data_IF_084489098009
#
_entry.id   IF_084489098009
#
_cell.length_a   1.000
_cell.length_b   1.000
_cell.length_c   1.000
_cell.angle_alpha   90.00
_cell.angle_beta   90.00
_cell.angle_gamma   90.00
#
_symmetry.space_group_name_H-M   'P 1'
#
loop_
_entity.id
_entity.type
_entity.pdbx_description
1 polymer ?
#
# COMPACT_ATOMS: atom_id res chain seq x y z
N UNK A 1 10.46 58.23 -29.28
CA UNK A 1 11.93 58.00 -29.37
C UNK A 1 13.34 57.66 -27.78
N UNK A 2 13.66 56.64 -28.02
CA UNK A 2 14.44 56.47 -27.08
C UNK A 2 14.62 54.53 -26.86
N UNK A 3 15.22 53.83 -27.68
CA UNK A 3 15.29 52.21 -27.18
C UNK A 3 16.09 52.23 -26.07
N UNK A 4 15.98 51.32 -24.90
CA UNK A 4 17.32 50.79 -24.29
C UNK A 4 16.61 49.48 -24.42
N UNK A 5 18.27 48.84 -24.93
CA UNK A 5 18.44 47.68 -25.00
C UNK A 5 19.55 47.23 -23.64
N UNK A 6 18.80 46.10 -23.00
CA UNK A 6 20.20 46.00 -21.55
C UNK A 6 19.48 44.61 -21.55
N UNK A 7 20.17 43.33 -22.16
CA UNK A 7 21.60 42.83 -21.61
C UNK A 7 21.44 41.08 -21.59
N UNK A 8 21.99 40.40 -22.00
CA UNK A 8 21.56 39.08 -21.30
C UNK A 8 22.71 38.68 -20.58
N UNK A 9 23.12 37.94 -19.34
CA UNK A 9 24.44 36.94 -18.67
C UNK A 9 24.21 35.16 -19.04
N UNK A 10 25.10 34.91 -20.15
CA UNK A 10 26.39 34.47 -19.48
C UNK A 10 25.45 33.43 -18.84
N UNK A 11 25.91 32.26 -19.92
CA UNK A 11 26.23 30.51 -19.79
C UNK A 11 27.18 30.44 -19.24
N UNK A 12 27.63 30.05 -18.00
CA UNK A 12 28.73 29.66 -17.17
C UNK A 12 28.37 27.93 -17.44
N UNK A 13 29.06 27.08 -17.95
CA UNK A 13 29.28 25.80 -18.18
C UNK A 13 30.49 25.52 -17.31
N UNK A 14 29.78 24.69 -16.24
CA UNK A 14 30.70 23.77 -15.46
C UNK A 14 30.90 22.68 -15.42
N UNK A 15 32.19 22.15 -16.26
CA UNK A 15 33.23 21.21 -16.66
C UNK A 15 32.68 19.98 -15.58
N UNK A 16 32.58 18.89 -15.45
CA UNK A 16 32.48 17.72 -14.77
C UNK A 16 33.61 17.14 -15.46
N UNK A 17 34.34 16.81 -14.16
CA UNK A 17 35.83 16.03 -13.96
C UNK A 17 35.47 14.00 -13.88
N UNK A 18 36.26 13.42 -14.52
CA UNK A 18 35.68 12.17 -14.63
C UNK A 18 36.88 11.41 -13.37
N UNK A 19 35.97 10.90 -12.48
CA UNK A 19 36.97 10.53 -11.42
C UNK A 19 36.76 8.37 -11.74
N UNK A 20 37.40 7.92 -12.27
CA UNK A 20 37.35 6.32 -11.94
C UNK A 20 38.23 5.92 -10.96
N UNK A 21 37.44 5.41 -9.90
CA UNK A 21 38.25 4.38 -9.30
C UNK A 21 37.83 2.94 -8.86
N UNK A 22 38.46 2.46 -9.52
CA UNK A 22 38.28 0.99 -9.54
C UNK A 22 39.38 0.48 -7.80
N UNK A 23 38.69 -0.05 -6.99
CA UNK A 23 38.77 -0.79 -6.02
C UNK A 23 38.41 -2.24 -6.37
N UNK A 24 39.20 -3.05 -6.49
CA UNK A 24 39.20 -4.80 -6.23
C UNK A 24 39.81 -4.77 -4.77
N UNK A 25 38.84 -5.65 -4.40
CA UNK A 25 38.85 -6.19 -2.81
C UNK A 25 38.32 -7.10 -2.54
N UNK A 26 39.20 -8.66 -2.46
CA UNK A 26 39.16 -9.69 -2.38
C UNK A 26 38.31 -10.47 -1.36
N UNK A 27 37.88 -11.50 -1.75
CA UNK A 27 37.31 -12.88 -0.75
C UNK A 27 37.91 -13.18 0.22
N UNK A 28 37.34 -13.61 1.37
CA UNK A 28 37.03 -14.20 2.49
C UNK A 28 35.64 -15.44 2.36
N UNK A 29 36.16 -16.39 1.94
CA UNK A 29 34.80 -17.72 2.51
C UNK A 29 35.76 -18.32 3.96
N UNK A 30 35.18 -18.20 4.73
CA UNK A 30 34.98 -18.97 6.01
C UNK A 30 33.22 -19.93 6.10
N UNK A 31 32.93 -21.13 6.14
CA UNK A 31 33.73 -21.95 6.91
C UNK A 31 32.76 -22.64 7.37
N UNK A 32 31.92 -23.41 7.56
CA UNK A 32 31.39 -24.69 8.12
C UNK A 32 30.90 -24.15 9.53
N UNK A 33 29.81 -24.37 10.20
CA UNK A 33 30.00 -25.48 11.28
C UNK A 33 28.20 -26.29 11.10
N UNK A 34 28.05 -27.34 10.83
CA UNK A 34 26.41 -28.21 10.92
C UNK A 34 26.46 -28.29 12.82
N UNK A 35 25.12 -27.96 12.94
CA UNK A 35 25.00 -28.24 14.46
C UNK A 35 23.06 -28.60 14.44
N UNK A 36 23.13 -30.00 14.21
CA UNK A 36 21.61 -30.44 14.84
C UNK A 36 21.33 -30.48 15.66
N UNK A 37 20.92 -29.83 16.52
CA UNK A 37 20.04 -30.46 17.76
C UNK A 37 18.59 -31.18 17.68
N UNK A 38 19.20 -32.65 17.89
CA UNK A 38 17.61 -33.73 17.94
C UNK A 38 17.14 -33.01 19.15
N UNK A 39 15.82 -32.69 19.12
CA UNK A 39 14.57 -32.76 20.45
C UNK A 39 13.73 -33.09 19.90
N UNK A 40 13.14 -34.07 20.09
CA UNK A 40 12.05 -34.88 19.97
C UNK A 40 11.21 -34.40 21.51
N UNK A 41 10.00 -33.85 20.66
CA UNK A 41 8.80 -33.18 21.53
C UNK A 41 7.86 -33.69 21.01
N UNK A 42 7.25 -34.86 21.49
CA UNK A 42 6.02 -35.80 21.68
C UNK A 42 4.81 -34.85 21.61
N UNK A 43 3.57 -34.46 20.95
CA UNK A 43 2.48 -33.75 21.16
C UNK A 43 1.31 -34.58 22.11
N UNK A 44 1.08 -34.29 22.91
CA UNK A 44 -0.05 -34.89 23.00
C UNK A 44 -1.63 -35.08 22.59
N UNK A 45 -2.09 -36.53 21.76
CA UNK A 45 -4.05 -36.19 21.55
C UNK A 45 -4.50 -35.27 22.12
N UNK A 46 -5.28 -34.69 21.32
CA UNK A 46 -6.82 -33.96 21.92
C UNK A 46 -7.29 -34.90 21.74
N UNK A 47 -7.82 -35.24 23.12
CA UNK A 47 -9.29 -35.69 23.64
C UNK A 47 -10.42 -35.41 22.92
N UNK A 48 -11.11 -36.05 22.29
CA UNK A 48 -12.19 -36.19 21.84
C UNK A 48 -13.32 -36.46 22.54
N UNK A 49 -14.24 -35.44 23.24
CA UNK A 49 -15.57 -36.15 23.98
C UNK A 49 -16.35 -35.78 22.89
N UNK A 50 -17.39 -36.21 22.39
CA UNK A 50 -18.23 -37.72 23.10
C UNK A 50 -19.73 -36.43 23.42
N UNK A 51 -21.01 -36.96 22.02
CA UNK A 51 -22.28 -37.41 22.08
C UNK A 51 -22.88 -36.80 23.34
N UNK A 52 -24.47 -36.23 22.73
CA UNK A 52 -25.73 -36.31 23.43
C UNK A 52 -26.33 -35.30 22.95
N UNK A 53 -27.05 -35.38 22.18
CA UNK A 53 -28.43 -36.37 22.13
C UNK A 53 -29.97 -35.59 22.53
N UNK A 54 -30.60 -35.18 21.80
CA UNK A 54 -32.53 -34.79 21.95
C UNK A 54 -32.78 -33.97 21.04
N UNK A 55 -33.23 -34.56 19.80
CA UNK A 55 -34.78 -34.96 19.17
C UNK A 55 -35.52 -33.45 19.26
N UNK A 56 -35.95 -33.67 17.67
CA UNK A 56 -37.43 -33.23 17.05
C UNK A 56 -38.03 -31.73 17.42
N UNK A 57 -38.43 -31.37 16.39
CA UNK A 57 -39.44 -31.44 15.80
C UNK A 57 -39.74 -30.66 14.49
N UNK A 58 -40.14 -31.17 13.11
CA UNK A 58 -41.16 -30.67 12.44
C UNK A 58 -41.17 -29.40 12.02
N UNK A 59 -41.55 -28.56 10.85
CA UNK A 59 -42.63 -28.60 10.22
C UNK A 59 -42.16 -27.33 8.68
N UNK A 60 -42.14 -28.13 7.76
CA UNK A 60 -43.10 -28.22 6.52
C UNK A 60 -43.09 -26.81 5.86
N UNK A 61 -42.42 -27.06 4.38
CA UNK A 61 -42.64 -27.04 3.23
C UNK A 61 -43.03 -25.76 2.87
N UNK A 62 -42.35 -25.02 1.38
CA UNK A 62 -43.03 -24.67 0.25
C UNK A 62 -42.10 -24.48 -0.30
N UNK A 63 -42.51 -25.12 -1.53
CA UNK A 63 -40.93 -24.97 -2.92
C UNK A 63 -40.80 -24.05 -3.68
N UNK A 64 -39.39 -23.72 -3.91
CA UNK A 64 -39.06 -22.40 -4.97
C UNK A 64 -38.36 -23.19 -5.60
N UNK A 65 -38.28 -23.76 -6.62
CA UNK A 65 -37.47 -24.32 -7.48
C UNK A 65 -36.97 -23.51 -8.22
N UNK A 66 -35.44 -22.94 -8.23
CA UNK A 66 -34.29 -22.45 -8.38
C UNK A 66 -33.28 -23.15 -9.11
N UNK A 67 -33.80 -23.20 -10.33
CA UNK A 67 -32.57 -24.10 -11.27
C UNK A 67 -31.63 -23.89 -10.65
N UNK A 68 -30.33 -24.69 -10.20
CA UNK A 68 -29.08 -24.33 -10.14
C UNK A 68 -27.85 -24.17 -11.03
N UNK A 69 -27.45 -22.99 -10.62
CA UNK A 69 -26.02 -23.17 -11.37
C UNK A 69 -25.22 -23.25 -10.56
N UNK A 70 -24.43 -24.22 -10.53
CA UNK A 70 -22.87 -24.50 -9.44
C UNK A 70 -22.02 -23.35 -10.07
N UNK A 71 -22.09 -22.36 -9.34
CA UNK A 71 -21.00 -21.55 -9.06
C UNK A 71 -20.00 -22.15 -8.05
N UNK A 72 -18.97 -22.63 -8.97
CA UNK A 72 -17.67 -22.57 -8.51
C UNK A 72 -17.80 -20.85 -7.23
N UNK A 73 -17.01 -21.67 -5.99
CA UNK A 73 -16.90 -20.69 -4.71
C UNK A 73 -15.78 -20.00 -4.85
N UNK A 74 -16.40 -18.61 -5.53
CA UNK A 74 -15.23 -17.36 -5.86
C UNK A 74 -14.96 -17.12 -4.76
N UNK A 75 -13.94 -17.06 -4.61
CA UNK A 75 -13.23 -16.69 -3.31
C UNK A 75 -13.47 -15.07 -3.53
N UNK A 76 -14.23 -14.50 -2.10
CA UNK A 76 -15.04 -13.42 -2.37
C UNK A 76 -14.55 -12.32 -3.57
N UNK A 77 -15.53 -11.56 -3.79
CA UNK A 77 -14.89 -10.70 -5.06
C UNK A 77 -14.52 -9.85 -4.12
N UNK A 78 -13.07 -9.49 -4.08
CA UNK A 78 -12.53 -7.76 -3.34
C UNK A 78 -13.61 -6.82 -4.09
N UNK A 79 -14.06 -5.85 -2.29
CA UNK A 79 -15.05 -4.47 -2.88
C UNK A 79 -14.03 -3.82 -2.07
N UNK A 80 -14.93 -1.99 -2.52
CA UNK A 80 -14.57 -1.28 -2.02
C UNK A 80 -14.60 -1.04 -0.52
N UNK A 81 -15.41 -1.85 -0.14
CA UNK A 81 -15.94 -1.78 1.50
C UNK A 81 -14.95 -2.90 1.96
N UNK A 82 -14.41 -3.89 1.39
CA UNK A 82 -13.59 -4.93 2.23
C UNK A 82 -12.17 -4.73 2.14
N UNK A 83 -12.10 -3.49 1.19
CA UNK A 83 -10.90 -2.66 1.43
C UNK A 83 -10.75 -1.91 2.19
N UNK A 84 -11.47 -1.46 2.93
CA UNK A 84 -12.31 -0.06 3.89
C UNK A 84 -11.39 -0.60 5.03
N UNK A 85 -11.05 0.23 6.55
CA UNK A 85 -10.36 0.41 7.48
C UNK A 85 -11.47 1.24 8.52
N UNK A 86 -12.58 1.07 8.71
CA UNK A 86 -13.44 1.94 9.31
C UNK A 86 -12.90 2.49 11.04
N UNK A 87 -11.95 1.69 11.40
CA UNK A 87 -11.27 2.01 12.74
C UNK A 87 -10.06 2.92 12.47
N UNK A 88 -9.76 2.95 11.28
CA UNK A 88 -8.39 3.98 11.22
C UNK A 88 -9.22 5.03 10.29
N UNK A 89 -10.27 5.29 9.66
CA UNK A 89 -10.62 6.23 9.15
C UNK A 89 -10.61 6.40 7.83
N UNK A 90 -10.26 4.96 7.33
CA UNK A 90 -9.74 4.94 6.01
C UNK A 90 -10.99 4.32 5.19
N UNK A 91 -11.43 4.99 3.66
CA UNK A 91 -12.29 4.41 2.99
C UNK A 91 -11.97 4.51 1.65
N UNK A 92 -12.04 3.60 1.22
CA UNK A 92 -11.73 3.19 -0.25
C UNK A 92 -13.21 3.06 -0.58
N UNK A 93 -13.52 4.30 -1.44
CA UNK A 93 -14.51 4.46 -2.12
C UNK A 93 -15.27 3.73 -3.92
N UNK A 94 -13.96 3.56 -4.31
CA UNK A 94 -13.99 2.73 -5.49
C UNK A 94 -13.09 2.24 -5.57
N UNK A 95 -13.07 0.91 -6.74
CA UNK A 95 -11.86 0.33 -7.16
C UNK A 95 -12.39 0.01 -8.87
N UNK A 96 -11.57 -0.47 -9.91
CA UNK A 96 -11.36 -0.56 -11.17
C UNK A 96 -12.62 -1.73 -11.25
N UNK A 97 -13.23 -1.88 -12.11
CA UNK A 97 -13.97 -3.32 -12.93
C UNK A 97 -13.07 -4.20 -13.26
N UNK A 98 -13.62 -5.55 -13.23
CA UNK A 98 -13.31 -6.66 -13.90
C UNK A 98 -11.55 -6.90 -14.25
N UNK A 99 -11.01 -7.02 -12.81
CA UNK A 99 -9.95 -6.59 -12.14
C UNK A 99 -9.53 -8.68 -12.32
N UNK A 100 -8.09 -8.95 -13.05
CA UNK A 100 -7.93 -10.50 -13.03
C UNK A 100 -7.25 -10.36 -11.96
N UNK A 101 -7.16 -12.07 -11.97
CA UNK A 101 -6.28 -12.52 -9.97
C UNK A 101 -5.21 -11.24 -9.76
N UNK A 102 -4.26 -11.25 -10.59
CA UNK A 102 -3.44 -10.85 -10.94
C UNK A 102 -3.35 -9.03 -10.25
N UNK A 103 -3.96 -8.34 -10.93
CA UNK A 103 -4.35 -6.99 -10.58
C UNK A 103 -5.08 -6.92 -9.48
N UNK A 104 -5.93 -8.00 -8.98
CA UNK A 104 -6.88 -8.20 -7.87
C UNK A 104 -5.15 -8.05 -6.65
N UNK A 105 -4.40 -8.61 -6.93
CA UNK A 105 -3.73 -8.97 -5.98
C UNK A 105 -2.56 -8.04 -5.73
N UNK A 106 -2.75 -7.20 -7.04
CA UNK A 106 -1.78 -5.71 -6.64
C UNK A 106 -2.74 -5.11 -5.88
N UNK A 107 -3.88 -4.89 -6.23
CA UNK A 107 -4.92 -3.85 -5.56
C UNK A 107 -4.69 -4.04 -3.51
N UNK A 108 -5.12 -5.34 -3.85
CA UNK A 108 -4.95 -5.53 -2.27
C UNK A 108 -3.48 -5.37 -1.73
N UNK A 109 -2.38 -5.79 -2.19
CA UNK A 109 -1.12 -5.51 -1.64
C UNK A 109 -0.78 -3.46 -1.25
N UNK A 110 -1.11 -3.27 -2.78
CA UNK A 110 -1.70 -1.47 -2.50
C UNK A 110 -2.00 -0.97 -1.45
N UNK A 111 -3.26 -1.20 -0.76
CA UNK A 111 -4.27 -1.31 -0.43
C UNK A 111 -3.61 -1.05 0.96
N UNK A 112 -2.90 -2.52 1.45
CA UNK A 112 -2.28 -2.83 2.46
C UNK A 112 -1.13 -2.03 3.17
N UNK A 113 -0.30 -1.76 1.79
CA UNK A 113 0.96 -0.79 2.06
C UNK A 113 0.29 0.28 2.53
N UNK A 114 -0.91 1.10 2.04
CA UNK A 114 -1.61 2.40 2.59
C UNK A 114 -1.95 2.45 4.01
N UNK A 115 -2.36 1.54 4.06
CA UNK A 115 -3.17 1.54 5.17
C UNK A 115 -1.80 1.28 6.26
N UNK A 116 -0.99 0.63 6.17
CA UNK A 116 0.26 0.65 6.76
C UNK A 116 0.74 2.43 7.08
N UNK A 117 1.20 2.80 6.21
CA UNK A 117 1.61 4.50 5.85
C UNK A 117 0.97 4.62 6.72
N UNK A 118 -0.58 4.96 6.16
CA UNK A 118 -1.62 6.11 7.31
C UNK A 118 -1.66 5.82 8.39
N UNK A 119 -1.53 3.99 9.06
CA UNK A 119 -1.33 4.03 10.51
C UNK A 119 0.25 4.80 11.25
N UNK A 120 0.77 4.31 10.09
CA UNK A 120 2.41 5.01 10.53
C UNK A 120 2.09 6.97 10.87
N UNK A 121 1.46 7.05 10.30
CA UNK A 121 1.31 8.65 10.15
C UNK A 121 0.37 9.14 11.01
N UNK A 122 -0.67 8.34 11.11
CA UNK A 122 -2.13 8.86 12.11
C UNK A 122 -1.58 8.53 13.78
N UNK A 123 -0.38 7.65 13.99
CA UNK A 123 -0.31 7.21 15.45
C UNK A 123 0.90 7.14 15.98
N UNK A 124 2.01 7.63 14.42
CA UNK A 124 3.74 7.10 14.73
C UNK A 124 4.16 5.38 14.80
N UNK A 125 3.16 4.71 14.92
CA UNK A 125 3.35 3.21 14.94
C UNK A 125 3.32 2.73 13.78
N UNK A 126 3.73 1.34 13.58
CA UNK A 126 4.03 0.36 12.82
C UNK A 126 5.34 0.74 11.59
N UNK A 127 5.92 1.41 11.84
CA UNK A 127 7.69 1.63 10.95
C UNK A 127 8.02 0.37 10.39
N UNK A 128 7.87 -0.37 10.57
CA UNK A 128 8.74 -1.86 10.35
C UNK A 128 7.70 -2.23 9.49
N UNK A 129 6.06 -2.25 9.39
CA UNK A 129 5.74 -2.73 9.07
C UNK A 129 5.21 -2.07 7.68
N UNK A 130 5.44 -0.51 7.65
CA UNK A 130 5.52 0.47 6.38
C UNK A 130 6.90 0.01 5.58
N UNK A 131 7.76 -0.31 6.05
CA UNK A 131 9.08 -0.26 5.67
C UNK A 131 8.85 -1.45 5.29
N UNK A 132 8.49 -2.83 5.50
CA UNK A 132 8.42 -4.46 4.90
C UNK A 132 7.76 -4.32 3.87
N UNK A 133 6.25 -3.23 3.89
CA UNK A 133 5.42 -3.25 2.75
C UNK A 133 6.02 -2.30 1.69
N UNK A 134 7.66 -1.69 1.18
CA UNK A 134 7.76 -1.17 0.67
C UNK A 134 9.24 -1.27 0.57
N UNK A 135 9.86 -0.42 -0.47
CA UNK A 135 11.26 -0.86 -1.73
C UNK A 135 11.45 0.65 -2.25
N UNK A 136 12.27 0.61 -2.48
CA UNK A 136 13.50 1.72 -3.60
C UNK A 136 13.22 3.16 -2.71
N UNK A 137 12.54 4.23 -3.44
CA UNK A 137 12.67 5.45 -3.33
C UNK A 137 11.72 5.65 -2.01
N UNK A 138 10.23 5.26 -2.18
CA UNK A 138 9.36 4.99 -1.30
C UNK A 138 9.84 4.62 0.42
N UNK A 139 10.24 3.98 0.68
CA UNK A 139 11.07 3.22 1.83
C UNK A 139 12.06 4.32 2.15
N UNK A 140 12.60 4.73 1.52
CA UNK A 140 13.43 5.80 1.70
C UNK A 140 13.07 7.27 1.92
N UNK A 141 11.90 7.47 1.21
CA UNK A 141 10.90 8.89 2.11
C UNK A 141 10.16 8.45 3.23
N UNK A 142 9.56 7.19 3.46
CA UNK A 142 9.23 6.94 4.57
C UNK A 142 10.25 6.92 5.57
N UNK A 143 11.43 6.29 5.95
CA UNK A 143 12.38 6.26 6.89
C UNK A 143 12.36 7.84 7.37
N UNK A 144 13.02 8.36 6.05
CA UNK A 144 13.20 9.87 5.90
C UNK A 144 12.07 10.92 6.59
N UNK A 145 10.91 10.94 6.23
CA UNK A 145 9.53 11.53 6.80
C UNK A 145 9.68 11.24 8.24
N UNK A 146 9.66 9.96 8.53
CA UNK A 146 9.41 9.28 10.05
C UNK A 146 10.21 10.32 10.77
N UNK A 147 11.62 10.31 10.49
CA UNK A 147 12.74 10.41 11.41
C UNK A 147 12.67 12.76 11.32
N UNK A 148 11.94 13.03 10.56
CA UNK A 148 11.88 14.47 10.37
C UNK A 148 10.45 15.12 10.79
N UNK A 149 9.80 14.59 10.83
CA UNK A 149 8.32 15.02 11.27
C UNK A 149 7.73 14.46 12.71
N UNK A 150 7.31 15.43 13.37
CA UNK A 150 6.49 14.46 14.71
C UNK A 150 5.13 15.30 15.04
N UNK A 151 4.67 15.14 13.40
CA UNK A 151 3.51 15.58 13.00
C UNK A 151 2.33 14.06 13.08
N UNK A 152 0.83 14.14 13.64
CA UNK A 152 0.03 13.22 13.14
C UNK A 152 -0.62 13.61 12.36
N UNK A 153 -1.34 13.06 11.42
CA UNK A 153 -2.36 13.16 10.85
C UNK A 153 -3.89 12.49 11.20
N UNK A 154 -4.94 12.92 10.82
CA UNK A 154 -5.95 12.57 11.54
C UNK A 154 -7.21 12.27 10.59
N UNK A 155 -7.51 11.63 10.63
CA UNK A 155 -8.93 11.06 9.75
C UNK A 155 -9.75 11.64 9.47
N UNK A 156 -10.99 12.01 8.67
CA UNK A 156 -10.80 10.59 7.68
C UNK A 156 -9.90 10.77 6.48
N UNK A 157 -9.61 9.87 5.74
CA UNK A 157 -9.37 10.02 4.10
C UNK A 157 -9.92 8.94 3.45
N UNK A 158 -10.34 9.71 2.19
CA UNK A 158 -11.10 8.75 0.98
C UNK A 158 -10.07 8.58 -0.04
N UNK A 159 -10.05 7.17 -0.68
CA UNK A 159 -9.72 7.04 -1.76
C UNK A 159 -10.33 6.02 -2.83
N UNK A 160 -10.15 6.75 -4.46
CA UNK A 160 -10.43 5.84 -4.95
C UNK A 160 -9.42 5.46 -6.31
N UNK A 161 -9.50 4.17 -6.38
CA UNK A 161 -8.09 3.61 -7.33
C UNK A 161 -9.10 3.29 -8.97
N UNK A 162 -8.32 4.22 -9.72
CA UNK A 162 -9.19 4.34 -10.98
C UNK A 162 -8.41 3.09 -11.74
N UNK A 163 -7.05 3.03 -11.77
CA UNK A 163 -6.47 2.06 -12.12
C UNK A 163 -5.47 0.91 -12.18
N UNK A 164 -5.54 0.02 -12.03
CA UNK A 164 -5.00 -1.01 -12.18
C UNK A 164 -3.76 -1.73 -13.20
N UNK A 165 -2.70 -1.62 -13.97
CA UNK A 165 -1.84 -2.07 -14.87
C UNK A 165 -0.65 -3.17 -13.90
N UNK A 166 -0.63 -3.99 -14.86
CA UNK A 166 0.46 -4.94 -14.49
C UNK A 166 1.60 -5.03 -16.18
N UNK A 167 2.88 -4.84 -15.57
CA UNK A 167 3.60 -4.71 -16.81
C UNK A 167 4.02 -6.11 -17.05
N UNK A 168 4.24 -6.13 -18.87
CA UNK A 168 4.84 -7.46 -20.27
C UNK A 168 5.52 -8.47 -19.18
N UNK A 169 6.26 -7.92 -18.36
CA UNK A 169 7.03 -8.86 -17.45
C UNK A 169 6.75 -9.82 -16.24
N UNK A 170 4.80 -9.19 -16.13
CA UNK A 170 4.88 -9.79 -14.89
C UNK A 170 5.68 -9.34 -13.38
N UNK A 171 6.60 -8.43 -13.29
CA UNK A 171 7.26 -8.11 -12.01
C UNK A 171 7.22 -6.97 -12.07
N UNK A 172 6.25 -5.74 -12.61
CA UNK A 172 6.12 -4.62 -12.22
C UNK A 172 4.60 -4.25 -12.58
N UNK A 173 4.17 -3.39 -11.53
CA UNK A 173 3.06 -2.58 -11.62
C UNK A 173 3.01 -1.39 -11.34
N UNK A 174 1.59 -0.59 -11.74
CA UNK A 174 1.11 0.29 -11.35
C UNK A 174 -0.48 0.58 -10.64
N UNK A 175 -0.68 1.35 -10.11
CA UNK A 175 -1.92 1.48 -9.78
C UNK A 175 -1.79 3.47 -9.73
N UNK A 176 -3.02 3.67 -10.30
CA UNK A 176 -3.76 5.21 -10.07
C UNK A 176 -4.84 5.18 -9.30
N UNK A 177 -4.62 6.52 -8.39
CA UNK A 177 -5.16 6.26 -6.79
C UNK A 177 -5.46 7.84 -6.76
N UNK A 178 -6.79 8.75 -6.35
CA UNK A 178 -6.88 9.43 -6.27
C UNK A 178 -7.62 9.70 -4.62
N UNK A 179 -6.40 10.22 -3.92
CA UNK A 179 -6.33 10.53 -2.56
C UNK A 179 -7.80 12.21 -2.28
N UNK A 180 -8.94 11.49 -1.79
CA UNK A 180 -9.35 12.90 -0.91
C UNK A 180 -8.79 13.07 0.87
N UNK A 181 -8.29 14.57 1.03
CA UNK A 181 -7.65 14.63 1.77
C UNK A 181 -8.80 15.88 2.26
N UNK A 182 -9.21 16.21 2.29
CA UNK A 182 -10.18 17.38 2.15
C UNK A 182 -10.33 17.72 3.37
N UNK A 183 -11.23 16.40 4.13
CA UNK A 183 -11.49 16.62 5.50
C UNK A 183 -10.31 16.34 6.46
N UNK A 184 -8.76 15.60 6.02
CA UNK A 184 -7.66 15.72 7.03
C UNK A 184 -7.51 16.67 7.65
N UNK A 185 -7.30 16.60 8.83
CA UNK A 185 -6.48 17.50 9.41
C UNK A 185 -5.16 17.11 10.24
N UNK A 186 -3.91 17.87 10.35
CA UNK A 186 -2.70 17.45 10.85
C UNK A 186 -2.20 18.08 12.26
N UNK A 187 -1.81 17.28 13.07
CA UNK A 187 -1.85 18.19 14.80
C UNK A 187 -0.24 17.67 15.02
N UNK A 188 0.42 18.47 15.85
CA UNK A 188 1.76 18.33 16.15
C UNK A 188 1.66 17.88 17.39
N UNK A 189 2.90 17.56 18.28
CA UNK A 189 3.27 16.08 19.43
C UNK A 189 2.55 16.90 20.61
N UNK A 190 2.06 17.78 20.95
CA UNK A 190 1.61 18.73 21.73
C UNK A 190 -0.44 18.51 21.45
N UNK A 191 -0.99 17.97 20.49
CA UNK A 191 -2.45 18.24 19.75
C UNK A 191 -2.84 19.13 19.55
N UNK A 192 -2.01 20.39 19.44
CA UNK A 192 -1.83 21.49 18.30
C UNK A 192 -2.62 21.30 16.72
N UNK A 193 -3.60 21.67 16.36
CA UNK A 193 -4.04 22.22 14.63
C UNK A 193 -2.54 22.82 14.20
N UNK A 194 -2.04 22.06 13.12
CA UNK A 194 -1.21 22.67 12.25
C UNK A 194 -1.47 22.25 11.11
N UNK A 195 -2.75 22.17 10.36
CA UNK A 195 -3.14 21.68 9.57
C UNK A 195 -2.85 22.89 8.19
N UNK A 196 -2.35 22.65 7.21
CA UNK A 196 -2.31 23.65 6.14
C UNK A 196 -3.18 23.38 5.20
N UNK A 197 -3.55 24.81 4.38
CA UNK A 197 -4.90 24.32 3.21
C UNK A 197 -3.92 23.52 2.21
N UNK A 198 -2.85 23.57 1.76
CA UNK A 198 -2.27 22.81 0.76
C UNK A 198 -2.13 21.48 0.76
N UNK A 199 -2.50 20.94 2.62
CA UNK A 199 -2.70 19.50 2.73
C UNK A 199 -4.50 19.16 3.17
N UNK A 200 -5.41 19.90 2.59
CA UNK A 200 -6.55 19.28 2.41
C UNK A 200 -6.73 19.64 1.07
N UNK A 201 -6.48 19.04 0.26
CA UNK A 201 -6.53 18.99 -1.32
C UNK A 201 -7.17 17.22 -1.66
N UNK A 202 -7.41 17.27 -2.86
CA UNK A 202 -7.74 15.74 -3.60
C UNK A 202 -5.95 15.65 -4.32
N UNK A 203 -5.08 14.67 -4.51
CA UNK A 203 -4.30 14.42 -5.17
C UNK A 203 -4.41 13.28 -5.79
N UNK A 204 -3.76 13.14 -6.95
CA UNK A 204 -3.85 11.88 -7.73
C UNK A 204 -2.17 11.49 -7.55
N UNK A 205 -2.19 10.29 -7.66
CA UNK A 205 -1.02 9.53 -7.61
C UNK A 205 -0.71 8.37 -8.33
N UNK A 206 0.46 7.91 -9.26
CA UNK A 206 1.12 6.97 -9.83
C UNK A 206 1.90 6.47 -8.89
N UNK A 207 1.64 5.06 -8.40
CA UNK A 207 1.82 4.40 -7.30
C UNK A 207 2.82 2.77 -7.98
N UNK A 208 4.18 3.23 -8.31
CA UNK A 208 5.04 2.16 -8.80
C UNK A 208 4.99 0.98 -7.97
N UNK A 209 4.93 -0.17 -8.17
CA UNK A 209 5.34 -1.19 -7.57
C UNK A 209 6.04 -2.79 -8.25
N UNK A 210 6.69 -3.16 -7.34
CA UNK A 210 7.36 -4.54 -8.01
C UNK A 210 7.06 -5.70 -7.38
N UNK A 211 7.11 -6.92 -8.16
CA UNK A 211 7.02 -8.00 -7.45
C UNK A 211 7.82 -8.60 -6.46
N UNK A 212 7.98 -8.27 -5.14
CA UNK A 212 9.05 -9.31 -3.82
C UNK A 212 9.22 -11.00 -4.08
N UNK A 213 10.03 -11.37 -3.61
CA UNK A 213 10.63 -12.88 -3.11
C UNK A 213 9.23 -13.50 -2.68
N UNK A 214 8.20 -12.73 -1.80
CA UNK A 214 7.28 -13.62 -1.28
C UNK A 214 6.00 -13.76 -1.56
N UNK A 215 5.35 -13.61 -3.23
CA UNK A 215 4.44 -13.04 -3.95
C UNK A 215 3.84 -11.81 -2.96
N UNK A 216 4.52 -10.90 -2.85
CA UNK A 216 3.97 -9.71 -2.26
C UNK A 216 4.10 -8.18 -3.24
N UNK A 217 3.48 -7.63 -3.39
CA UNK A 217 4.07 -6.13 -4.19
C UNK A 217 4.04 -5.37 -3.58
N UNK A 218 5.71 -4.72 -3.74
CA UNK A 218 6.10 -3.56 -2.44
C UNK A 218 5.82 -2.74 -3.44
N UNK A 219 5.57 -1.38 -2.61
CA UNK A 219 5.70 -0.17 -3.34
C UNK A 219 6.81 0.68 -3.48
N UNK A 220 7.30 0.70 -4.12
CA UNK A 220 8.93 1.52 -4.96
C UNK A 220 8.97 3.07 -4.96
N UNK A 221 7.73 3.44 -5.98
CA UNK A 221 7.87 4.92 -6.59
C UNK A 221 6.33 5.38 -6.36
N UNK A 222 6.24 6.59 -5.59
CA UNK A 222 5.06 7.34 -6.07
C UNK A 222 5.35 8.93 -6.91
N UNK A 223 4.75 9.21 -7.69
CA UNK A 223 4.56 9.97 -8.36
C UNK A 223 3.53 10.96 -8.74
N UNK A 224 3.21 12.36 -8.06
CA UNK A 224 2.23 13.41 -8.25
C UNK A 224 1.54 13.28 -9.41
N UNK A 225 -0.13 12.94 -10.20
CA UNK A 225 -0.35 13.17 -11.73
C UNK A 225 -0.72 14.78 -11.18
N UNK A 226 -1.58 14.52 -10.85
CA UNK A 226 -2.44 15.96 -10.66
C UNK A 226 -2.88 16.19 -9.09
N UNK A 227 -3.47 17.70 -8.74
CA UNK A 227 -3.72 18.38 -7.54
C UNK A 227 -4.80 18.85 -7.55
N UNK A 228 -6.60 18.47 -7.21
CA UNK A 228 -7.56 19.10 -7.61
C UNK A 228 -8.77 18.55 -8.22
N UNK A 229 -7.84 17.97 -9.61
CA UNK A 229 -8.55 17.32 -10.71
C UNK A 229 -9.35 16.14 -10.36
N UNK A 230 -8.59 15.23 -9.48
CA UNK A 230 -9.31 13.67 -9.79
C UNK A 230 -10.42 13.47 -8.84
N UNK A 231 -11.38 12.33 -8.80
CA UNK A 231 -12.36 11.92 -7.99
C UNK A 231 -12.08 10.80 -7.85
N UNK A 232 -12.10 10.21 -6.74
CA UNK A 232 -12.52 9.35 -5.86
C UNK A 232 -13.35 7.90 -6.30
N UNK A 233 -14.78 9.06 -6.96
CA UNK A 233 -15.70 8.23 -7.66
C UNK A 233 -15.26 7.80 -8.93
N UNK A 234 -15.63 6.32 -9.18
CA UNK A 234 -15.39 6.13 -10.69
C UNK A 234 -16.84 7.17 -11.90
N UNK A 235 -15.68 7.17 -12.63
CA UNK A 235 -16.88 8.05 -13.90
C UNK A 235 -17.62 6.96 -14.80
#
# INVERSE_FOLDING_TARGET
>A
MARSLVGLPGRRRVASALGVGVLVGSLALVGCSSGSPKGGGTIPPLKTAGAGGGSTASSAASGGTSTGASGAASAGAVTAESLSDPDLGYTVVSIPDGLDATKTKVLQDYINYDKATWRLWSTRQGLDEALALSTGTTRENIRNNYNKTKRYTRPPISIGVSDVEVGADGKSANVTVCYDRTKMTVVDENGNDVTKDSSQNKKEYLIGLVGGESDVWLAESQTTLSSDECSTEQK
#
